data_IF_992072567832
#
_entry.id   IF_992072567832
#
_cell.length_a   1.000
_cell.length_b   1.000
_cell.length_c   1.000
_cell.angle_alpha   90.00
_cell.angle_beta   90.00
_cell.angle_gamma   90.00
#
_symmetry.space_group_name_H-M   'P 1'
#
loop_
_entity.id
_entity.type
_entity.pdbx_description
1 polymer ?
#
# COMPACT_ATOMS: atom_id res chain seq x y z
N UNK A 1 -14.72 11.17 -9.24
CA UNK A 1 -15.83 10.51 -8.43
C UNK A 1 -15.10 9.37 -7.89
N UNK A 2 -15.27 9.10 -6.55
CA UNK A 2 -14.33 8.36 -6.13
C UNK A 2 -14.80 7.05 -6.04
N UNK A 3 -13.67 5.93 -6.28
CA UNK A 3 -13.63 5.02 -6.78
C UNK A 3 -12.94 4.09 -6.34
N UNK A 4 -13.16 2.55 -5.21
CA UNK A 4 -12.18 1.44 -4.96
C UNK A 4 -12.49 0.31 -5.76
N UNK A 5 -11.06 -0.06 -5.71
CA UNK A 5 -11.03 -1.77 -6.72
C UNK A 5 -11.89 -2.37 -5.70
N UNK A 6 -11.98 -3.29 -6.68
CA UNK A 6 -13.10 -5.01 -6.17
C UNK A 6 -12.40 -5.97 -6.42
N UNK A 7 -12.32 -5.40 -7.87
CA UNK A 7 -12.12 -6.97 -8.73
C UNK A 7 -11.23 -6.92 -10.11
N UNK A 8 -11.12 -7.78 -10.75
CA UNK A 8 -10.99 -8.15 -12.37
C UNK A 8 -12.21 -8.82 -12.79
N UNK A 9 -12.79 -8.71 -14.11
CA UNK A 9 -13.07 -9.32 -14.69
C UNK A 9 -12.61 -9.87 -15.85
N UNK A 10 -12.71 -11.21 -16.42
CA UNK A 10 -12.40 -11.66 -17.78
C UNK A 10 -12.11 -13.19 -16.98
N UNK A 11 -11.94 -14.27 -17.98
CA UNK A 11 -11.43 -15.96 -17.90
C UNK A 11 -9.60 -15.96 -18.15
N UNK A 12 -9.17 -15.52 -19.25
CA UNK A 12 -7.81 -15.35 -19.76
C UNK A 12 -7.06 -14.50 -19.91
N UNK A 13 -7.76 -13.55 -20.37
CA UNK A 13 -7.09 -11.68 -20.17
C UNK A 13 -8.29 -11.03 -19.24
N UNK A 14 -7.84 -10.12 -19.31
CA UNK A 14 -8.37 -8.85 -18.48
C UNK A 14 -9.11 -8.19 -19.82
N UNK A 15 -10.71 -7.86 -19.38
CA UNK A 15 -11.87 -7.66 -20.10
C UNK A 15 -12.41 -6.15 -19.11
N UNK A 16 -12.35 -6.28 -18.17
CA UNK A 16 -12.85 -5.37 -17.23
C UNK A 16 -12.26 -4.79 -15.67
N UNK A 17 -12.26 -3.92 -15.12
CA UNK A 17 -12.26 -3.69 -13.99
C UNK A 17 -13.15 -3.27 -13.52
N UNK A 18 -13.58 -4.15 -11.93
CA UNK A 18 -14.70 -4.10 -11.16
C UNK A 18 -14.25 -2.87 -10.22
N UNK A 19 -15.03 -1.82 -9.84
CA UNK A 19 -14.73 -1.10 -8.99
C UNK A 19 -16.00 -0.67 -7.86
N UNK A 20 -16.36 -0.09 -6.83
CA UNK A 20 -17.13 0.25 -6.01
C UNK A 20 -17.26 1.73 -6.05
N UNK A 21 -18.59 2.64 -6.21
CA UNK A 21 -18.17 3.82 -6.56
C UNK A 21 -18.45 4.62 -4.46
N UNK A 22 -17.76 5.16 -4.22
CA UNK A 22 -17.62 5.71 -3.25
C UNK A 22 -18.20 7.33 -2.89
N UNK A 23 -18.99 7.62 -1.75
CA UNK A 23 -19.57 8.79 -1.44
C UNK A 23 -18.28 9.44 -0.35
N UNK A 24 -18.38 10.74 -0.55
CA UNK A 24 -17.78 11.35 0.84
C UNK A 24 -19.34 11.28 2.43
N UNK A 25 -18.10 10.91 3.68
CA UNK A 25 -18.93 11.12 4.43
C UNK A 25 -19.29 12.96 4.46
N UNK A 26 -20.57 12.91 5.54
CA UNK A 26 -20.93 14.51 5.71
C UNK A 26 -20.52 15.20 6.13
N UNK A 27 -19.14 15.08 7.26
CA UNK A 27 -18.56 15.57 7.51
C UNK A 27 -17.12 16.07 7.16
N UNK A 28 -16.75 15.66 5.20
CA UNK A 28 -15.97 15.49 4.49
C UNK A 28 -14.23 15.23 5.30
N UNK A 29 -14.92 14.25 6.55
CA UNK A 29 -13.21 13.72 6.90
C UNK A 29 -12.95 12.02 6.28
N UNK A 30 -13.47 11.91 5.64
CA UNK A 30 -13.41 10.26 4.81
C UNK A 30 -14.58 10.43 3.97
N UNK A 31 -13.85 9.22 2.84
CA UNK A 31 -15.14 8.26 1.92
C UNK A 31 -15.22 7.07 2.46
N UNK A 32 -16.85 6.58 2.29
CA UNK A 32 -17.06 5.35 2.16
C UNK A 32 -17.41 4.32 1.10
N UNK A 33 -18.05 3.16 1.02
CA UNK A 33 -18.08 2.48 0.16
C UNK A 33 -19.90 2.61 0.15
N UNK A 34 -20.56 2.90 -1.01
CA UNK A 34 -21.98 3.26 -1.28
C UNK A 34 -22.73 1.53 -1.85
N UNK A 35 -21.89 0.32 -1.51
CA UNK A 35 -22.51 -0.62 -1.91
C UNK A 35 -22.85 -0.87 -3.86
N UNK A 36 -22.99 0.52 -4.65
CA UNK A 36 -22.52 0.44 -5.81
C UNK A 36 -21.40 -0.15 -6.78
N UNK A 37 -21.75 -1.35 -7.38
CA UNK A 37 -20.55 -1.49 -8.05
C UNK A 37 -20.91 -1.49 -9.67
N UNK A 38 -19.88 -1.36 -10.18
CA UNK A 38 -19.55 -0.83 -11.67
C UNK A 38 -18.22 -1.64 -12.50
N UNK A 39 -18.42 -1.65 -13.63
CA UNK A 39 -17.19 -2.74 -14.55
C UNK A 39 -16.84 -1.60 -15.81
N UNK A 40 -15.91 -1.29 -15.39
CA UNK A 40 -15.23 -0.58 -16.66
C UNK A 40 -14.56 -1.55 -17.63
N UNK A 41 -15.17 -1.36 -18.94
CA UNK A 41 -14.11 -2.19 -19.99
C UNK A 41 -12.94 -1.96 -20.18
N UNK A 42 -11.41 -3.01 -19.94
CA UNK A 42 -10.43 -2.63 -20.21
C UNK A 42 -9.79 -3.70 -20.65
N UNK A 43 -8.91 -3.50 -21.19
CA UNK A 43 -7.88 -4.61 -21.94
C UNK A 43 -6.40 -4.99 -21.03
N UNK A 44 -6.16 -3.93 -20.07
CA UNK A 44 -5.21 -3.52 -18.82
C UNK A 44 -5.24 -2.87 -17.68
N UNK A 45 -4.69 -3.54 -17.03
CA UNK A 45 -4.32 -3.02 -15.46
C UNK A 45 -3.51 -2.74 -14.95
N UNK A 46 -3.03 -1.67 -14.57
CA UNK A 46 -1.56 -0.84 -13.31
C UNK A 46 -1.67 -0.66 -12.21
N UNK A 47 -1.21 -1.71 -11.18
CA UNK A 47 -1.22 -1.37 -10.03
C UNK A 47 -0.37 -0.34 -9.57
N UNK A 48 -0.73 0.80 -9.01
CA UNK A 48 0.45 1.88 -8.74
C UNK A 48 -0.41 2.41 -7.17
N UNK A 49 -0.43 1.60 -6.14
CA UNK A 49 -0.52 1.83 -4.52
C UNK A 49 0.84 1.83 -3.99
N UNK A 50 1.82 1.62 -4.88
CA UNK A 50 3.23 1.96 -3.94
C UNK A 50 3.89 0.40 -3.79
N UNK A 51 4.38 0.34 -2.92
CA UNK A 51 5.76 -0.97 -2.87
C UNK A 51 5.92 -0.65 -0.92
N UNK A 52 5.57 -1.84 -0.46
CA UNK A 52 5.91 -1.90 1.29
C UNK A 52 7.26 -2.93 1.27
N UNK A 53 8.27 -2.69 2.04
CA UNK A 53 9.50 -3.22 2.24
C UNK A 53 9.10 -4.60 2.53
N UNK A 54 9.54 -6.02 2.32
CA UNK A 54 9.41 -7.38 3.11
C UNK A 54 10.49 -7.38 3.83
N UNK A 55 9.87 -7.10 5.04
CA UNK A 55 10.45 -7.07 6.63
C UNK A 55 11.37 -8.62 6.99
N UNK A 56 10.85 -9.37 6.43
CA UNK A 56 11.99 -10.78 6.48
C UNK A 56 12.62 -10.82 5.86
N UNK A 57 12.70 -10.40 4.54
CA UNK A 57 13.80 -10.48 3.78
C UNK A 57 15.17 -8.85 4.45
N UNK A 58 14.46 -7.68 4.51
CA UNK A 58 15.39 -6.79 5.24
C UNK A 58 15.88 -6.89 6.09
N UNK A 59 14.92 -7.45 7.19
CA UNK A 59 15.30 -7.17 8.78
C UNK A 59 15.81 -8.27 9.33
N UNK A 60 15.06 -9.33 10.36
CA UNK A 60 15.74 -10.20 10.75
C UNK A 60 16.79 -10.92 10.41
N UNK A 61 16.16 -11.51 9.16
CA UNK A 61 17.42 -12.34 8.27
C UNK A 61 18.46 -11.59 8.05
N UNK A 62 19.11 -10.68 8.01
CA UNK A 62 20.44 -9.43 8.35
C UNK A 62 20.24 -8.97 9.80
N UNK A 63 19.89 -9.63 10.61
CA UNK A 63 20.12 -8.99 11.82
C UNK A 63 19.81 -7.39 11.92
N UNK A 64 18.65 -7.21 10.98
CA UNK A 64 18.51 -5.74 11.23
C UNK A 64 16.81 -5.42 11.95
N UNK A 65 17.01 -4.33 12.28
CA UNK A 65 15.58 -4.17 13.33
C UNK A 65 14.28 -3.13 12.36
N UNK A 66 13.72 -3.81 12.27
CA UNK A 66 12.50 -3.25 11.67
C UNK A 66 11.09 -2.87 12.26
N UNK A 67 10.54 -1.79 12.06
CA UNK A 67 9.42 -1.03 12.77
C UNK A 67 7.92 -1.94 12.35
N UNK A 68 6.67 -1.69 12.89
CA UNK A 68 5.83 -2.45 12.21
C UNK A 68 5.36 -1.96 11.39
N UNK A 69 5.58 -1.26 10.06
CA UNK A 69 5.49 -1.42 8.91
C UNK A 69 6.25 -1.58 7.66
N UNK A 70 7.54 -2.41 8.57
CA UNK A 70 8.47 -3.13 8.24
C UNK A 70 9.79 -1.99 7.54
N UNK A 71 9.90 -1.01 7.97
CA UNK A 71 10.78 -0.40 7.55
C UNK A 71 12.32 -0.50 8.92
N UNK A 72 13.29 -0.29 7.88
CA UNK A 72 14.79 0.03 8.75
C UNK A 72 14.63 0.48 10.05
N UNK A 73 14.70 0.02 11.03
CA UNK A 73 15.40 1.47 12.26
C UNK A 73 16.28 1.87 12.22
N UNK A 74 16.93 3.35 11.85
CA UNK A 74 18.23 3.76 11.68
C UNK A 74 18.30 4.48 13.20
N UNK A 75 19.28 4.70 13.90
CA UNK A 75 19.33 5.51 14.65
C UNK A 75 18.30 7.21 15.06
N UNK A 76 17.67 7.35 15.87
CA UNK A 76 17.14 8.67 16.11
C UNK A 76 18.26 9.97 16.26
N UNK A 77 19.10 8.69 16.75
CA UNK A 77 20.30 10.01 17.73
C UNK A 77 21.18 10.43 16.48
N UNK A 78 21.54 11.71 16.33
CA UNK A 78 22.61 12.54 15.76
C UNK A 78 24.03 11.93 16.20
N UNK A 79 24.32 11.47 17.23
CA UNK A 79 25.63 11.68 18.03
C UNK A 79 26.53 10.19 17.93
N UNK A 80 26.72 9.93 16.73
CA UNK A 80 27.84 9.03 16.69
C UNK A 80 29.20 10.01 15.93
N UNK A 81 29.57 9.87 17.57
CA UNK A 81 30.83 10.11 18.25
C UNK A 81 31.16 10.08 19.31
N UNK A 82 30.65 8.44 20.49
CA UNK A 82 31.55 8.49 21.51
C UNK A 82 32.92 7.62 21.09
N UNK A 83 34.12 7.54 20.95
CA UNK A 83 35.05 7.62 21.19
C UNK A 83 35.42 5.74 20.85
N UNK A 84 35.84 5.88 19.66
CA UNK A 84 36.99 4.12 19.39
C UNK A 84 38.70 4.47 20.52
N UNK A 85 38.26 4.12 21.70
CA UNK A 85 39.31 4.03 22.90
C UNK A 85 40.45 2.33 21.88
N UNK A 86 41.40 2.60 21.46
CA UNK A 86 42.37 1.87 21.32
C UNK A 86 43.16 1.88 22.28
#
# INVERSE_FOLDING_TARGET
WFASPVGVEGTDKVEGFKYEVMALNEDGAGIHGTGNFQVMPVDKIIIAAGHKPNARLVGEGNNLKVDEKGYIITSEDYTIYSKCDI
#
